data_IF_874616268846
#
_entry.id   IF_874616268846
#
_cell.length_a   1.000
_cell.length_b   1.000
_cell.length_c   1.000
_cell.angle_alpha   90.00
_cell.angle_beta   90.00
_cell.angle_gamma   90.00
#
_symmetry.space_group_name_H-M   'P 1'
#
loop_
_entity.id
_entity.type
_entity.pdbx_description
1 polymer ?
#
# COMPACT_ATOMS: atom_id res chain seq x y z
N UNK A 1 -5.89 20.91 -27.94
CA UNK A 1 -5.46 19.46 -27.03
C UNK A 1 -5.55 18.53 -26.88
N UNK A 2 -5.29 17.38 -27.69
CA UNK A 2 -5.54 15.94 -28.22
C UNK A 2 -5.46 16.03 -26.05
N UNK A 3 -6.41 15.42 -25.83
CA UNK A 3 -6.54 15.09 -24.67
C UNK A 3 -6.25 13.49 -25.07
N UNK A 4 -4.37 13.24 -24.48
CA UNK A 4 -4.09 11.92 -24.62
C UNK A 4 -4.40 10.92 -23.25
N UNK A 5 -5.95 10.14 -23.40
CA UNK A 5 -6.02 9.54 -22.48
C UNK A 5 -4.54 8.65 -21.66
N UNK A 6 -4.15 9.38 -20.97
CA UNK A 6 -2.72 8.58 -20.32
C UNK A 6 -3.58 6.81 -19.64
N UNK A 7 -2.96 6.19 -21.13
CA UNK A 7 -3.35 4.80 -20.30
C UNK A 7 -2.81 4.54 -19.24
N UNK A 8 -3.55 5.26 -17.68
CA UNK A 8 -2.74 4.93 -16.36
C UNK A 8 -2.87 3.73 -15.97
N UNK A 9 -1.90 2.87 -16.08
CA UNK A 9 -1.13 1.36 -15.33
C UNK A 9 -2.23 1.50 -13.68
N UNK A 10 -3.47 1.71 -13.85
CA UNK A 10 -4.30 1.61 -12.10
C UNK A 10 -3.45 0.48 -11.43
N UNK A 11 -2.95 -0.79 -11.88
CA UNK A 11 -2.44 -1.73 -11.03
C UNK A 11 -1.13 -1.08 -10.65
N UNK A 12 -0.01 -0.47 -11.32
CA UNK A 12 0.89 -0.07 -10.66
C UNK A 12 0.55 0.70 -9.60
N UNK A 13 -0.45 2.06 -9.99
CA UNK A 13 -0.40 3.30 -9.25
C UNK A 13 -1.03 2.76 -7.86
N UNK A 14 -1.49 1.73 -7.94
CA UNK A 14 -2.25 1.47 -6.62
C UNK A 14 -1.18 0.18 -5.85
N UNK A 15 -0.59 -0.10 -6.56
CA UNK A 15 0.75 -1.18 -6.03
C UNK A 15 1.96 -0.14 -5.25
N UNK A 16 1.56 0.85 -5.80
CA UNK A 16 3.00 1.56 -5.36
C UNK A 16 2.00 2.62 -3.90
N UNK A 17 0.74 2.81 -3.94
CA UNK A 17 0.46 3.63 -2.86
C UNK A 17 0.24 2.66 -1.79
N UNK A 18 0.15 1.16 -1.88
CA UNK A 18 -0.06 0.55 -0.83
C UNK A 18 1.73 -0.25 -0.34
N UNK A 19 2.75 0.12 -1.26
CA UNK A 19 4.11 -0.17 -0.97
C UNK A 19 4.24 1.03 0.46
N UNK A 20 3.83 2.40 0.21
CA UNK A 20 4.05 3.49 0.51
C UNK A 20 3.63 3.12 2.35
N UNK A 21 2.21 2.33 2.44
CA UNK A 21 1.69 2.06 3.60
C UNK A 21 2.35 1.36 4.30
N UNK A 22 2.88 0.02 3.49
CA UNK A 22 3.80 -0.96 4.36
C UNK A 22 5.36 0.00 4.74
N UNK A 23 5.82 0.28 4.00
CA UNK A 23 6.72 1.30 4.78
C UNK A 23 6.45 2.49 5.87
N UNK A 24 5.03 2.55 5.92
CA UNK A 24 4.68 3.48 7.11
C UNK A 24 4.61 2.61 8.23
N UNK A 25 4.33 1.45 8.15
CA UNK A 25 3.89 0.50 9.13
C UNK A 25 5.15 -0.36 10.03
N UNK A 26 6.32 -0.78 9.07
CA UNK A 26 7.22 -0.92 9.00
C UNK A 26 8.22 0.46 9.71
N UNK A 27 7.97 1.48 9.43
CA UNK A 27 8.49 2.54 10.82
C UNK A 27 7.93 2.63 12.06
N UNK A 28 6.59 2.73 11.72
CA UNK A 28 5.73 2.36 13.30
C UNK A 28 5.93 1.39 14.17
N UNK A 29 6.88 0.20 13.27
CA UNK A 29 7.36 -0.84 14.28
C UNK A 29 9.12 -0.53 14.57
N UNK A 30 9.50 0.32 14.02
CA UNK A 30 10.82 0.71 14.24
C UNK A 30 10.93 1.85 15.57
N UNK A 31 9.67 2.46 15.85
CA UNK A 31 9.85 3.52 17.37
C UNK A 31 9.24 3.03 17.91
N UNK A 32 8.20 2.33 17.65
CA UNK A 32 6.79 1.99 18.81
C UNK A 32 7.58 0.20 19.61
N UNK A 33 7.15 0.73 20.76
CA UNK A 33 7.07 -0.35 21.59
C UNK A 33 6.27 -1.98 21.57
N UNK A 34 7.16 -3.05 22.17
CA UNK A 34 6.29 -4.09 21.17
C UNK A 34 4.72 -4.05 21.32
N UNK A 35 3.63 -3.80 21.88
CA UNK A 35 2.41 -3.58 21.68
C UNK A 35 2.24 -2.38 20.52
N UNK A 36 2.86 -1.48 20.30
CA UNK A 36 2.50 -0.86 18.69
C UNK A 36 3.00 -1.08 17.70
N UNK A 37 4.23 -2.46 18.31
CA UNK A 37 4.77 -2.88 16.63
C UNK A 37 4.03 -3.92 16.02
N UNK A 38 3.23 -4.48 17.19
CA UNK A 38 2.40 -5.30 16.61
C UNK A 38 1.07 -5.08 16.23
N UNK A 39 0.68 -4.12 16.61
CA UNK A 39 -0.31 -3.14 15.31
C UNK A 39 0.05 -2.54 14.47
N UNK A 40 1.44 -2.18 14.33
CA UNK A 40 1.70 -1.70 13.03
C UNK A 40 1.93 -2.54 12.19
N UNK A 41 2.66 -3.67 12.66
CA UNK A 41 2.46 -5.16 11.54
C UNK A 41 1.10 -5.53 11.14
N UNK A 42 0.62 -5.77 12.19
CA UNK A 42 -1.20 -6.31 11.43
C UNK A 42 -1.59 -5.02 10.61
N UNK A 43 -1.59 -3.85 10.67
CA UNK A 43 -2.22 -2.60 10.27
C UNK A 43 -1.25 -2.74 8.52
N UNK A 44 0.10 -2.92 8.56
CA UNK A 44 0.80 -2.69 7.25
C UNK A 44 0.32 -4.30 6.62
N UNK A 45 0.07 -5.20 7.29
CA UNK A 45 -0.40 -6.67 6.46
C UNK A 45 -1.69 -6.13 6.07
N UNK A 46 -2.49 -5.70 6.33
CA UNK A 46 -4.28 -5.65 5.84
C UNK A 46 -3.80 -4.92 4.55
N UNK A 47 -3.16 -3.45 5.17
CA UNK A 47 -2.66 -2.50 4.09
C UNK A 47 -2.43 -3.29 2.50
N UNK A 48 -1.14 -4.30 2.86
CA UNK A 48 -0.88 -5.01 1.82
C UNK A 48 -1.67 -5.83 1.03
N UNK A 49 -2.88 -6.35 1.82
CA UNK A 49 -3.92 -7.01 1.59
C UNK A 49 -4.55 -6.57 0.29
N UNK A 50 -5.17 -5.60 1.06
CA UNK A 50 -5.87 -4.45 0.29
C UNK A 50 -5.09 -4.07 -1.16
N UNK A 51 -3.91 -3.90 -1.54
CA UNK A 51 -3.00 -3.56 -2.07
C UNK A 51 -3.62 -4.79 -3.48
N UNK A 52 -3.22 -5.56 -3.02
CA UNK A 52 -3.52 -7.02 -3.79
C UNK A 52 -4.39 -6.96 -4.54
N UNK A 53 -5.57 -7.19 -3.92
CA UNK A 53 -7.02 -7.09 -4.07
C UNK A 53 -7.19 -5.88 -5.16
N UNK A 54 -6.80 -4.92 -4.68
CA UNK A 54 -6.98 -3.54 -5.56
C UNK A 54 -6.58 -3.86 -7.10
N UNK A 55 -4.52 -4.52 -6.87
CA UNK A 55 -4.07 -4.45 -8.00
C UNK A 55 -4.79 -5.89 -8.86
N UNK A 56 -5.12 -6.88 -8.38
CA UNK A 56 -6.37 -8.04 -9.10
C UNK A 56 -7.55 -7.18 -9.72
N UNK A 57 -8.17 -6.28 -9.20
CA UNK A 57 -9.28 -5.92 -9.39
C UNK A 57 -9.58 -5.06 -10.82
N UNK A 58 -8.08 -3.99 -10.22
CA UNK A 58 -7.85 -3.08 -11.76
C UNK A 58 -6.99 -4.21 -12.80
N UNK A 59 -6.23 -5.40 -12.51
CA UNK A 59 -5.54 -5.59 -13.62
C UNK A 59 -6.62 -6.25 -15.17
#
# INVERSE_FOLDING_TARGET
METATADSDMGVGLAVVCSVLALGGALVMLVGDQTTAAWGFAAAMTAAAFAVVGAQAYW
#
